data_IF_540538373155
#
_entry.id   IF_540538373155
#
_cell.length_a   1.000
_cell.length_b   1.000
_cell.length_c   1.000
_cell.angle_alpha   90.00
_cell.angle_beta   90.00
_cell.angle_gamma   90.00
#
_symmetry.space_group_name_H-M   'P 1'
#
loop_
_entity.id
_entity.type
_entity.pdbx_description
1 polymer ?
#
# COMPACT_ATOMS: atom_id res chain seq x y z
N UNK A 1 24.64 28.86 -17.86
CA UNK A 1 23.09 28.83 -17.28
C UNK A 1 22.78 27.92 -16.73
N UNK A 2 23.40 26.86 -15.21
CA UNK A 2 22.82 25.61 -15.53
C UNK A 2 21.26 25.71 -14.89
N UNK A 3 20.36 25.64 -15.24
CA UNK A 3 18.95 25.85 -14.75
C UNK A 3 18.51 23.82 -14.72
N UNK A 4 19.42 23.33 -13.77
CA UNK A 4 18.85 22.07 -13.00
C UNK A 4 17.82 22.41 -12.11
N UNK A 5 16.61 22.52 -12.58
CA UNK A 5 15.52 21.99 -11.77
C UNK A 5 15.27 20.85 -11.30
N UNK A 6 15.82 20.32 -9.96
CA UNK A 6 15.99 19.61 -9.31
C UNK A 6 14.43 19.56 -8.54
N UNK A 7 13.87 19.03 -9.21
CA UNK A 7 12.42 19.21 -8.76
C UNK A 7 12.21 17.71 -8.36
N UNK A 8 13.03 17.26 -7.54
CA UNK A 8 12.67 16.12 -6.29
C UNK A 8 12.28 16.70 -5.36
N UNK A 9 10.85 17.40 -5.36
CA UNK A 9 9.95 17.86 -3.97
C UNK A 9 9.99 16.84 -3.17
N UNK A 10 10.39 16.62 -2.14
CA UNK A 10 10.41 15.65 -1.24
C UNK A 10 8.72 15.93 -1.00
N UNK A 11 8.09 14.43 -1.11
CA UNK A 11 6.69 14.72 -0.65
C UNK A 11 6.53 14.23 0.69
N UNK A 12 5.33 14.56 0.83
CA UNK A 12 5.24 14.79 2.47
C UNK A 12 4.84 13.31 2.54
N UNK A 13 4.27 12.64 3.55
CA UNK A 13 3.67 11.33 3.76
C UNK A 13 2.12 11.37 3.49
N UNK A 14 1.05 12.27 3.39
CA UNK A 14 -0.04 12.46 2.85
C UNK A 14 0.03 12.21 1.41
N UNK A 15 0.94 13.27 1.25
CA UNK A 15 1.04 13.12 -0.22
C UNK A 15 1.22 11.94 -1.09
N UNK A 16 2.02 11.23 -0.45
CA UNK A 16 1.80 9.61 -1.27
C UNK A 16 1.23 8.41 -1.16
N UNK A 17 0.35 8.62 0.15
CA UNK A 17 -0.89 7.90 0.31
C UNK A 17 -2.10 8.66 -0.77
N UNK A 18 -2.23 9.87 -0.58
CA UNK A 18 -3.25 10.29 -1.77
C UNK A 18 -2.73 9.79 -3.06
N UNK A 19 -1.34 10.25 -3.75
CA UNK A 19 -1.00 9.42 -4.92
C UNK A 19 -1.05 7.87 -5.44
N UNK A 20 -0.85 7.29 -4.10
CA UNK A 20 -1.12 5.88 -4.79
C UNK A 20 -2.74 5.71 -4.77
N UNK A 21 -3.50 6.36 -4.11
CA UNK A 21 -4.87 6.01 -3.72
C UNK A 21 -5.64 6.63 -5.40
N UNK A 22 -4.72 7.50 -5.64
CA UNK A 22 -4.87 8.42 -7.11
C UNK A 22 -5.00 6.99 -8.41
N UNK A 23 -3.85 6.67 -7.86
CA UNK A 23 -3.14 5.86 -9.01
C UNK A 23 -4.05 4.35 -9.13
N UNK A 24 -4.64 4.24 -8.31
CA UNK A 24 -5.35 2.88 -8.11
C UNK A 24 -6.69 3.34 -9.30
N UNK A 25 -7.55 4.46 -8.53
CA UNK A 25 -8.38 4.88 -9.19
C UNK A 25 -8.20 5.21 -10.79
N UNK A 26 -6.85 5.81 -11.06
CA UNK A 26 -6.82 5.94 -12.35
C UNK A 26 -6.57 4.68 -13.36
N UNK A 27 -6.00 3.61 -13.26
CA UNK A 27 -5.88 2.29 -13.24
C UNK A 27 -6.65 1.53 -13.58
N UNK A 28 -7.53 1.14 -12.17
CA UNK A 28 -8.28 -0.05 -12.30
C UNK A 28 -10.05 0.81 -12.96
N UNK A 29 -10.78 -0.05 -12.65
CA UNK A 29 -12.22 0.34 -13.08
C UNK A 29 -12.88 0.64 -11.41
N UNK A 30 -12.16 0.94 -9.96
CA UNK A 30 -12.45 1.11 -8.98
C UNK A 30 -12.76 3.32 -9.30
N UNK A 31 -14.21 3.54 -8.84
CA UNK A 31 -14.20 4.54 -8.42
C UNK A 31 -14.20 5.49 -7.26
N UNK A 32 -13.89 6.72 -6.89
CA UNK A 32 -13.63 7.65 -5.73
C UNK A 32 -14.80 6.65 -5.05
N UNK A 33 -16.16 6.46 -4.90
CA UNK A 33 -16.99 5.59 -4.11
C UNK A 33 -16.44 4.52 -3.43
N UNK A 34 -15.95 3.58 -4.32
CA UNK A 34 -15.63 2.02 -4.28
C UNK A 34 -14.55 2.44 -3.51
N UNK A 35 -13.17 3.13 -3.60
CA UNK A 35 -12.40 3.28 -2.51
C UNK A 35 -12.77 4.14 -1.45
N UNK A 36 -13.51 4.94 -0.65
CA UNK A 36 -14.13 5.81 0.03
C UNK A 36 -15.09 4.59 0.70
N UNK A 37 -15.70 3.45 0.07
CA UNK A 37 -16.56 2.56 0.83
C UNK A 37 -15.35 1.49 1.70
N UNK A 38 -14.58 1.43 0.59
CA UNK A 38 -13.39 0.36 1.21
C UNK A 38 -12.83 0.82 2.68
N UNK A 39 -12.10 2.49 2.31
CA UNK A 39 -11.69 3.43 3.74
C UNK A 39 -12.48 2.91 4.92
N UNK A 40 -13.70 3.44 4.81
CA UNK A 40 -14.82 2.91 5.76
C UNK A 40 -14.91 1.83 6.10
N UNK A 41 -14.57 0.63 5.58
CA UNK A 41 -14.47 -0.69 6.04
C UNK A 41 -13.26 -0.99 6.71
N UNK A 42 -12.48 -0.32 6.12
CA UNK A 42 -11.25 -1.09 7.06
C UNK A 42 -10.85 0.39 8.30
N UNK A 43 -11.38 1.13 8.38
CA UNK A 43 -11.61 2.12 9.51
C UNK A 43 -12.53 1.00 10.62
N UNK A 44 -13.51 0.75 10.24
CA UNK A 44 -14.44 -0.01 11.28
C UNK A 44 -13.49 -1.36 11.62
N UNK A 45 -13.38 -1.71 10.99
CA UNK A 45 -12.30 -3.52 10.71
C UNK A 45 -11.24 -3.26 12.04
N UNK A 46 -10.35 -2.09 11.87
CA UNK A 46 -8.80 -1.47 12.39
C UNK A 46 -8.90 -0.58 13.74
N UNK A 47 -10.22 0.12 14.09
CA UNK A 47 -10.15 1.09 14.51
C UNK A 47 -11.57 1.88 14.99
N UNK A 48 -12.72 0.43 15.18
CA UNK A 48 -13.92 1.06 15.38
C UNK A 48 -14.17 1.85 16.55
N UNK A 49 -14.03 1.98 17.46
CA UNK A 49 -14.55 3.35 18.42
C UNK A 49 -13.96 4.97 17.63
N UNK A 50 -12.76 4.42 16.84
CA UNK A 50 -12.27 5.88 16.33
C UNK A 50 -13.40 6.39 15.16
N UNK A 51 -13.61 5.24 14.41
CA UNK A 51 -14.69 5.16 13.07
C UNK A 51 -15.96 6.07 13.74
N UNK A 52 -16.77 5.25 14.70
CA UNK A 52 -17.73 5.78 15.96
C UNK A 52 -17.66 6.83 15.79
N UNK A 53 -16.48 7.32 16.60
CA UNK A 53 -15.33 8.73 17.10
C UNK A 53 -16.13 10.21 16.09
N UNK A 54 -15.64 9.30 14.91
CA UNK A 54 -15.33 10.52 13.87
C UNK A 54 -16.29 10.68 12.87
N UNK A 55 -17.55 9.51 12.65
CA UNK A 55 -19.04 9.58 12.24
C UNK A 55 -18.50 8.72 10.98
N UNK A 56 -17.76 7.63 11.01
CA UNK A 56 -17.28 7.35 9.71
C UNK A 56 -18.63 5.82 9.47
N UNK A 57 -19.28 6.16 8.36
CA UNK A 57 -20.18 5.25 8.41
C UNK A 57 -19.92 3.80 7.72
N UNK A 58 -20.68 3.15 8.78
CA UNK A 58 -20.51 1.57 8.43
C UNK A 58 -21.94 1.43 7.51
N UNK A 59 -21.23 1.50 6.07
CA UNK A 59 -21.97 1.16 5.24
C UNK A 59 -22.80 -0.59 5.06
N UNK A 60 -22.09 -1.64 5.89
CA UNK A 60 -22.59 -3.09 6.17
C UNK A 60 -23.96 -2.51 7.15
N UNK A 61 -23.45 -2.17 8.18
CA UNK A 61 -24.78 -2.02 8.84
C UNK A 61 -26.09 -1.07 8.69
N UNK A 62 -25.54 -0.34 7.78
CA UNK A 62 -26.88 0.65 6.89
C UNK A 62 -27.44 0.18 6.25
N UNK A 63 -27.16 -0.87 5.41
CA UNK A 63 -27.47 -1.79 4.14
C UNK A 63 -28.24 -3.16 4.95
N UNK A 64 -28.51 -3.37 6.39
CA UNK A 64 -28.69 -3.78 6.63
C UNK A 64 -30.15 -3.48 7.32
N UNK A 65 -30.37 -1.97 7.51
CA UNK A 65 -31.40 -0.82 8.30
C UNK A 65 -32.80 -0.94 7.05
N UNK A 66 -31.88 -1.01 5.83
CA UNK A 66 -32.76 -0.70 4.67
C UNK A 66 -33.14 0.69 4.89
N UNK A 67 -32.44 1.14 5.42
CA UNK A 67 -33.38 3.07 4.87
C UNK A 67 -32.16 3.30 4.07
N UNK A 68 -33.12 3.86 2.74
CA UNK A 68 -32.39 4.29 1.90
C UNK A 68 -31.60 5.56 1.85
N UNK A 69 -32.69 6.86 2.15
CA UNK A 69 -32.19 7.75 2.99
C UNK A 69 -31.12 7.94 3.52
N UNK A 70 -30.66 7.26 4.40
CA UNK A 70 -29.61 7.66 5.23
C UNK A 70 -28.50 6.83 4.85
N UNK A 71 -28.71 6.25 4.03
CA UNK A 71 -27.80 5.32 3.47
C UNK A 71 -27.20 6.39 2.25
N UNK A 72 -28.04 7.34 1.35
CA UNK A 72 -27.56 7.93 0.42
C UNK A 72 -26.83 8.99 0.77
N UNK A 73 -27.43 9.50 2.38
CA UNK A 73 -26.86 11.10 2.86
C UNK A 73 -25.61 10.57 3.56
N UNK A 74 -25.53 9.37 4.01
CA UNK A 74 -23.87 8.77 5.01
C UNK A 74 -23.11 8.94 3.80
N UNK A 75 -23.31 8.16 2.75
CA UNK A 75 -22.52 8.20 1.36
C UNK A 75 -21.96 9.46 0.58
N UNK A 76 -23.15 10.70 0.76
CA UNK A 76 -22.70 11.22 0.03
C UNK A 76 -21.94 12.34 1.12
N UNK A 77 -21.68 12.41 1.79
CA UNK A 77 -20.83 12.94 3.12
C UNK A 77 -19.92 12.73 3.23
N UNK A 78 -19.86 11.00 3.65
CA UNK A 78 -18.32 10.41 3.57
C UNK A 78 -17.54 10.93 2.01
N UNK A 79 -18.28 10.58 1.30
CA UNK A 79 -17.44 10.91 -0.28
C UNK A 79 -16.95 12.06 -0.34
N UNK A 80 -17.46 13.30 0.21
CA UNK A 80 -16.86 14.47 0.41
C UNK A 80 -15.71 14.98 1.32
N UNK A 81 -15.79 14.15 2.04
CA UNK A 81 -14.79 14.00 2.87
C UNK A 81 -13.37 13.26 2.10
N UNK A 82 -13.71 12.39 1.56
CA UNK A 82 -12.42 11.13 0.59
C UNK A 82 -11.97 11.85 -0.11
N UNK A 83 -12.96 13.08 -0.77
CA UNK A 83 -12.40 13.19 -1.93
C UNK A 83 -11.60 15.11 -1.59
N UNK A 84 -11.69 15.85 -0.55
CA UNK A 84 -11.22 16.77 -0.30
C UNK A 84 -9.75 16.25 0.50
N UNK A 85 -9.78 15.20 0.95
CA UNK A 85 -8.38 14.37 1.01
C UNK A 85 -7.62 14.34 -0.09
N UNK A 86 -8.15 13.17 -1.22
CA UNK A 86 -7.61 13.03 -2.70
C UNK A 86 -7.20 14.19 -3.14
N UNK A 87 -7.68 15.21 -3.20
CA UNK A 87 -7.67 16.71 -3.92
C UNK A 87 -6.53 17.36 -3.18
N UNK A 88 -6.29 16.93 -1.57
CA UNK A 88 -5.38 17.76 -0.43
C UNK A 88 -5.78 19.16 -0.55
N UNK A 89 -7.42 19.22 -0.55
CA UNK A 89 -8.14 20.23 -0.05
C UNK A 89 -7.77 20.70 1.61
N UNK A 90 -7.87 19.39 2.01
CA UNK A 90 -7.72 18.93 3.33
C UNK A 90 -6.54 18.05 3.88
N UNK A 91 -5.67 18.29 5.15
CA UNK A 91 -4.61 17.99 5.32
C UNK A 91 -4.95 16.34 5.72
N UNK A 92 -4.39 15.42 5.62
CA UNK A 92 -5.20 13.87 6.22
C UNK A 92 -4.41 13.27 7.38
N UNK A 93 -5.45 13.38 8.58
CA UNK A 93 -5.71 12.91 9.72
C UNK A 93 -4.87 11.56 9.83
N UNK A 94 -3.87 11.70 11.11
CA UNK A 94 -2.88 10.08 11.10
C UNK A 94 -3.68 9.17 11.69
N UNK A 95 -4.94 9.40 12.15
CA UNK A 95 -5.53 8.50 12.57
C UNK A 95 -6.50 7.50 11.19
N UNK A 96 -6.33 8.00 9.93
CA UNK A 96 -6.73 7.77 8.50
C UNK A 96 -5.61 6.73 8.28
N UNK A 97 -4.57 7.24 8.00
CA UNK A 97 -2.84 6.43 7.30
C UNK A 97 -3.58 5.40 7.65
N UNK A 98 -3.00 4.02 7.84
CA UNK A 98 -3.20 3.13 8.24
C UNK A 98 -4.47 2.44 7.22
N UNK A 99 -5.65 2.57 7.65
CA UNK A 99 -6.83 2.28 7.03
C UNK A 99 -6.74 3.00 5.40
N UNK A 100 -6.28 3.92 5.01
CA UNK A 100 -5.98 4.21 4.09
C UNK A 100 -5.10 3.26 2.88
N UNK A 101 -3.68 3.17 3.55
CA UNK A 101 -3.51 2.08 2.89
C UNK A 101 -3.57 1.09 2.84
N UNK A 102 -4.64 0.31 3.73
CA UNK A 102 -5.48 -0.90 3.66
C UNK A 102 -6.51 -1.26 2.60
N UNK A 103 -7.24 -0.23 2.71
CA UNK A 103 -8.21 0.17 1.45
C UNK A 103 -7.95 0.02 0.44
N UNK A 104 -6.65 0.28 -0.50
CA UNK A 104 -5.93 -0.02 -1.19
C UNK A 104 -5.37 -1.33 -1.81
N UNK A 105 -5.98 -2.02 -3.16
CA UNK A 105 -6.20 -3.47 -3.93
C UNK A 105 -4.02 -3.46 -3.55
N UNK A 106 -4.42 -4.73 -3.47
CA UNK A 106 -2.62 -5.38 -2.75
C UNK A 106 -1.41 -4.58 -3.27
N UNK A 107 -1.47 -4.92 -5.08
CA UNK A 107 -0.08 -3.74 -5.69
C UNK A 107 -0.01 -2.75 -5.37
N UNK A 108 -1.36 -1.38 -5.57
CA UNK A 108 -1.03 -0.48 -4.88
C UNK A 108 -0.65 -0.02 -3.54
N UNK A 109 -1.17 -1.19 -2.96
CA UNK A 109 -1.09 -1.26 -1.00
C UNK A 109 0.73 -1.54 -0.94
N UNK A 110 1.09 -2.62 -1.78
CA UNK A 110 2.47 -2.80 -1.60
C UNK A 110 3.74 -1.63 -2.21
N UNK A 111 3.62 -0.72 -3.31
CA UNK A 111 3.97 0.28 -3.64
C UNK A 111 4.10 1.06 -2.90
N UNK A 112 2.89 1.40 -2.42
CA UNK A 112 2.46 2.23 -1.09
C UNK A 112 3.52 2.23 -0.11
N UNK A 113 3.40 1.08 0.69
CA UNK A 113 4.45 0.61 1.65
C UNK A 113 5.41 0.53 1.06
N UNK A 114 6.04 0.21 0.40
CA UNK A 114 7.54 0.28 -0.05
C UNK A 114 7.75 1.33 0.07
N UNK A 115 7.28 2.57 -1.00
CA UNK A 115 8.10 3.85 -0.99
C UNK A 115 7.63 4.60 0.15
N UNK A 116 7.00 4.50 0.94
CA UNK A 116 6.93 4.88 2.98
C UNK A 116 7.87 4.28 3.45
N UNK A 117 8.18 3.08 3.03
CA UNK A 117 9.48 2.08 4.03
C UNK A 117 10.96 3.18 3.54
N UNK A 118 10.86 2.77 2.23
CA UNK A 118 12.08 3.29 1.70
C UNK A 118 12.77 4.96 1.97
N UNK A 119 11.88 5.53 2.45
CA UNK A 119 12.06 7.14 2.83
C UNK A 119 13.13 7.06 3.84
N UNK A 120 12.95 5.86 4.89
CA UNK A 120 13.80 5.36 6.14
C UNK A 120 15.16 4.21 5.80
N UNK A 121 15.18 4.16 4.31
CA UNK A 121 16.18 3.31 4.18
C UNK A 121 15.78 1.68 4.65
N UNK A 122 13.93 1.55 4.40
CA UNK A 122 13.99 0.20 5.20
C UNK A 122 13.21 -0.21 3.82
N UNK A 123 12.97 -1.67 4.36
CA UNK A 123 11.96 -2.44 3.32
C UNK A 123 10.58 -2.57 3.35
N UNK A 124 9.90 -2.68 2.75
CA UNK A 124 8.08 -2.51 3.32
C UNK A 124 7.58 -4.00 3.77
N UNK A 125 8.03 -4.90 3.26
CA UNK A 125 8.22 -6.02 3.50
C UNK A 125 6.71 -6.21 4.86
N UNK A 126 5.82 -7.23 4.01
CA UNK A 126 4.66 -7.42 5.31
C UNK A 126 4.56 -8.71 6.29
N UNK A 127 4.19 -9.08 7.21
CA UNK A 127 3.86 -10.13 8.12
C UNK A 127 3.02 -11.01 7.37
N UNK A 128 3.27 -12.16 6.83
CA UNK A 128 2.55 -13.15 6.03
C UNK A 128 1.55 -14.42 7.48
N UNK A 129 0.51 -13.71 7.22
CA UNK A 129 -0.58 -13.95 9.04
C UNK A 129 -1.16 -15.14 8.47
N UNK A 130 -1.27 -15.61 7.49
CA UNK A 130 -2.32 -17.26 7.09
C UNK A 130 -1.04 -18.10 6.00
N UNK A 131 -1.62 -19.83 6.73
CA UNK A 131 -0.95 -20.63 5.95
C UNK A 131 -0.44 -20.49 5.05
N UNK A 132 -2.15 -20.50 3.70
CA UNK A 132 -2.32 -20.99 2.52
C UNK A 132 -2.01 -20.34 2.11
N UNK A 133 -0.97 -18.82 2.12
CA UNK A 133 -0.67 -17.67 1.67
C UNK A 133 0.94 -18.01 0.80
N UNK A 134 1.76 -18.89 1.12
CA UNK A 134 2.64 -19.45 0.83
C UNK A 134 2.74 -19.82 -0.81
N UNK A 135 2.22 -20.41 -1.42
CA UNK A 135 2.49 -20.48 -3.19
C UNK A 135 1.96 -19.39 -3.52
N UNK A 136 1.01 -18.55 -2.97
CA UNK A 136 0.86 -17.35 -3.95
C UNK A 136 1.53 -15.72 -3.32
N UNK A 137 2.28 -16.34 -2.63
CA UNK A 137 3.47 -15.24 -2.34
C UNK A 137 4.77 -15.86 -2.87
N UNK A 138 5.08 -16.58 -3.04
CA UNK A 138 6.62 -17.11 -3.86
C UNK A 138 5.90 -16.88 -5.60
N UNK A 139 4.76 -17.20 -6.11
CA UNK A 139 4.28 -16.29 -7.08
C UNK A 139 4.08 -14.89 -7.06
N UNK A 140 3.88 -14.26 -6.05
CA UNK A 140 3.99 -13.21 -6.31
C UNK A 140 5.69 -12.23 -6.49
N UNK A 141 6.56 -13.33 -5.72
CA UNK A 141 8.01 -13.23 -6.18
C UNK A 141 8.35 -13.20 -7.36
N UNK A 142 7.92 -14.07 -8.18
CA UNK A 142 8.47 -14.20 -9.61
C UNK A 142 7.69 -13.55 -9.94
N UNK A 143 6.50 -12.74 -10.16
CA UNK A 143 6.06 -11.89 -10.98
C UNK A 143 7.15 -10.67 -10.66
N UNK A 144 6.89 -10.22 -9.77
CA UNK A 144 8.21 -9.29 -9.22
C UNK A 144 9.20 -9.22 -9.97
N UNK A 145 9.74 -10.37 -9.83
CA UNK A 145 11.07 -10.22 -11.15
C UNK A 145 10.54 -10.07 -12.08
N UNK A 146 10.12 -10.74 -12.59
CA UNK A 146 9.80 -10.19 -14.23
C UNK A 146 9.63 -8.58 -14.32
N UNK A 147 8.69 -8.18 -13.18
CA UNK A 147 8.72 -6.84 -13.37
C UNK A 147 10.02 -5.77 -13.46
N UNK A 148 10.92 -6.05 -13.13
CA UNK A 148 12.10 -5.89 -12.72
C UNK A 148 12.95 -6.59 -14.07
N UNK A 149 13.07 -7.49 -14.81
CA UNK A 149 13.63 -7.48 -16.12
C UNK A 149 13.10 -6.82 -17.03
N UNK A 150 11.27 -6.35 -16.90
CA UNK A 150 10.61 -5.74 -17.86
C UNK A 150 11.93 -4.02 -17.88
N UNK A 151 11.60 -3.47 -16.53
CA UNK A 151 11.99 -2.13 -16.38
C UNK A 151 13.84 -2.17 -16.59
N UNK A 152 14.45 -3.43 -16.21
CA UNK A 152 15.65 -3.77 -16.79
C UNK A 152 16.34 -3.94 -17.94
N UNK A 153 15.46 -3.80 -18.90
CA UNK A 153 15.35 -4.31 -20.02
C UNK A 153 16.02 -2.75 -20.61
N UNK A 154 15.36 -1.55 -20.34
CA UNK A 154 15.92 -0.38 -20.99
C UNK A 154 17.14 0.14 -20.01
N UNK A 155 17.43 -0.37 -19.05
CA UNK A 155 18.51 0.00 -18.29
C UNK A 155 19.84 -0.38 -18.61
N UNK A 156 19.72 -1.41 -19.11
CA UNK A 156 20.97 -2.52 -19.79
C UNK A 156 20.82 -2.91 -21.07
N UNK A 157 20.20 -1.61 -22.00
CA UNK A 157 20.46 -2.23 -23.10
C UNK A 157 21.86 -1.93 -23.89
N UNK A 158 22.45 -0.86 -23.40
CA UNK A 158 24.30 -0.95 -23.60
C UNK A 158 25.15 -1.98 -22.60
N UNK A 159 24.14 -2.71 -21.95
CA UNK A 159 24.78 -3.66 -20.43
C UNK A 159 25.59 -2.57 -19.42
N UNK A 160 25.35 -1.46 -19.53
CA UNK A 160 26.27 -0.57 -18.42
C UNK A 160 25.34 0.58 -18.19
N UNK A 161 24.59 0.63 -16.18
CA UNK A 161 23.82 1.44 -15.55
C UNK A 161 24.86 2.26 -15.48
N UNK A 162 24.63 3.42 -15.97
CA UNK A 162 25.39 4.50 -16.13
C UNK A 162 24.01 5.58 -16.40
N UNK A 163 25.29 7.12 -15.78
CA UNK A 163 24.18 8.72 -15.99
C UNK A 163 22.88 8.69 -17.16
N UNK A 164 23.50 7.68 -18.19
CA UNK A 164 22.46 8.00 -19.48
C UNK A 164 20.94 6.87 -18.97
N UNK A 165 21.25 6.29 -18.49
CA UNK A 165 19.57 5.74 -17.38
C UNK A 165 19.10 6.15 -16.32
N UNK A 166 19.75 7.66 -16.24
CA UNK A 166 18.42 8.49 -15.20
C UNK A 166 17.38 8.40 -15.31
N UNK A 167 16.61 8.78 -16.85
CA UNK A 167 15.46 8.68 -17.03
C UNK A 167 14.74 7.65 -16.43
N UNK A 168 15.31 5.90 -16.54
CA UNK A 168 14.47 4.28 -16.53
C UNK A 168 15.36 4.13 -14.70
N UNK A 169 16.04 4.81 -14.54
CA UNK A 169 16.63 4.13 -13.11
C UNK A 169 15.40 4.13 -11.72
N UNK A 170 14.45 5.54 -11.78
CA UNK A 170 13.46 5.75 -11.05
C UNK A 170 12.49 4.39 -11.04
N UNK A 171 12.00 3.38 -12.26
CA UNK A 171 11.08 2.86 -12.46
C UNK A 171 11.68 1.52 -12.21
N UNK A 172 13.12 0.91 -12.46
CA UNK A 172 13.96 -0.03 -11.75
C UNK A 172 13.93 -0.38 -10.52
N UNK A 173 14.47 1.03 -9.77
CA UNK A 173 14.68 0.71 -8.39
C UNK A 173 13.32 0.80 -7.99
N UNK A 174 12.23 1.07 -8.41
CA UNK A 174 10.89 0.69 -7.71
C UNK A 174 10.72 -0.61 -7.24
N UNK A 175 11.17 -1.40 -8.90
CA UNK A 175 10.30 -2.47 -9.12
C UNK A 175 11.67 -3.38 -8.31
N UNK A 176 12.95 -3.17 -7.87
CA UNK A 176 14.01 -3.88 -7.30
C UNK A 176 13.64 -3.92 -5.98
N UNK A 177 12.89 -2.48 -4.99
CA UNK A 177 12.52 -2.71 -4.01
C UNK A 177 11.23 -3.69 -3.77
N UNK A 178 10.31 -3.63 -4.68
CA UNK A 178 9.09 -4.79 -4.78
C UNK A 178 9.39 -6.28 -4.70
N UNK A 179 10.78 -6.92 -5.36
CA UNK A 179 11.55 -8.18 -5.43
C UNK A 179 11.87 -7.89 -3.84
N UNK A 180 12.83 -7.13 -3.07
CA UNK A 180 13.45 -7.34 -1.67
C UNK A 180 12.22 -7.14 -0.77
N UNK A 181 11.04 -6.47 -0.92
CA UNK A 181 9.87 -6.64 0.02
C UNK A 181 9.52 -8.12 -0.04
N UNK A 182 9.32 -8.99 -1.17
CA UNK A 182 8.70 -10.49 -1.28
C UNK A 182 9.88 -11.16 -0.93
N UNK A 183 10.72 -11.17 -1.06
CA UNK A 183 11.65 -12.25 -1.21
C UNK A 183 11.84 -11.98 0.90
N UNK A 184 11.73 -11.00 1.69
CA UNK A 184 12.13 -10.13 2.66
C UNK A 184 10.46 -11.38 3.93
N UNK A 185 9.30 -11.36 2.41
CA UNK A 185 7.82 -11.68 3.44
C UNK A 185 8.03 -12.82 3.45
N UNK A 186 8.74 -14.32 2.66
CA UNK A 186 8.90 -15.29 2.51
C UNK A 186 10.21 -15.65 3.38
N UNK A 187 11.55 -14.87 3.48
CA UNK A 187 12.30 -15.36 4.43
C UNK A 187 11.85 -15.51 6.04
N UNK A 188 11.23 -13.88 6.25
CA UNK A 188 10.53 -14.42 8.01
C UNK A 188 9.88 -15.31 7.94
N UNK A 189 8.78 -15.16 7.18
CA UNK A 189 7.88 -16.94 7.27
C UNK A 189 8.54 -18.08 7.40
N UNK A 190 9.58 -18.34 6.95
CA UNK A 190 10.39 -19.62 7.44
C UNK A 190 11.27 -19.62 8.21
N UNK A 191 11.82 -18.42 8.52
CA UNK A 191 12.62 -18.07 10.01
C UNK A 191 11.46 -18.49 11.31
N UNK A 192 10.46 -17.85 10.74
CA UNK A 192 9.14 -18.06 12.23
C UNK A 192 8.98 -19.34 12.12
N UNK A 193 8.56 -20.18 11.19
CA UNK A 193 8.57 -21.88 10.83
C UNK A 193 9.65 -22.42 11.55
N UNK A 194 10.54 -22.13 11.11
CA UNK A 194 11.79 -22.72 11.70
C UNK A 194 12.20 -22.32 13.55
N UNK A 195 11.87 -21.24 13.95
CA UNK A 195 11.47 -20.96 15.58
C UNK A 195 10.61 -22.00 16.49
N UNK A 196 9.40 -21.81 15.27
CA UNK A 196 8.13 -22.75 16.35
C UNK A 196 8.38 -24.05 16.23
N UNK A 197 9.23 -25.16 15.21
CA UNK A 197 9.79 -26.08 14.91
C UNK A 197 10.38 -26.50 16.23
N UNK A 198 11.32 -25.43 16.47
CA UNK A 198 12.07 -25.81 17.54
C UNK A 198 11.70 -26.04 18.95
N UNK A 199 11.59 -27.56 19.41
CA UNK A 199 10.52 -27.80 20.65
C UNK A 199 11.55 -27.10 22.16
N UNK A 200 10.56 -26.01 22.65
CA UNK A 200 11.22 -25.78 24.10
C UNK A 200 11.66 -26.82 25.04
N UNK A 201 13.08 -26.56 24.71
CA UNK A 201 13.99 -27.28 25.66
C UNK A 201 12.83 -27.19 27.31
N UNK A 202 12.46 -28.50 27.54
CA UNK A 202 12.10 -28.49 29.21
C UNK A 202 13.90 -27.88 30.32
N UNK A 203 13.40 -27.08 30.63
CA UNK A 203 14.66 -27.00 31.82
C UNK A 203 14.35 -28.22 32.68
N UNK A 204 15.37 -28.89 32.83
CA UNK A 204 15.32 -30.05 33.92
C UNK A 204 15.91 -29.41 34.75
N UNK A 205 14.82 -29.49 35.70
CA UNK A 205 15.26 -29.04 37.13
C UNK A 205 16.02 -30.49 38.00
#
# INVERSE_FOLDING_TARGET
MQTSSSRHTVQTRDQVLVAHAANQIARTSLSQDDFAQALSRELHLSCPEKAIAKEVPDFAALTLQNDVADFVRATGRWLKRVQRWLNGDQEMPSWLEESWVNALEPEFRDHCVNELASRHGLTGARQMTSDLCANKSFGALIRALGDVIDTGSEVFDDQVMCEQDLPHLPAFAKQCRQVEAKAGELGRKAEQLMKDARPNLKSIA
#
